data_IF_288285393989
#
_entry.id   IF_288285393989
#
_cell.length_a   1.000
_cell.length_b   1.000
_cell.length_c   1.000
_cell.angle_alpha   90.00
_cell.angle_beta   90.00
_cell.angle_gamma   90.00
#
_symmetry.space_group_name_H-M   'P 1'
#
loop_
_entity.id
_entity.type
_entity.pdbx_description
1 polymer ?
#
# COMPACT_ATOMS: atom_id res chain seq x y z
N UNK A 1 -4.00 14.79 6.16
CA UNK A 1 -2.85 14.17 5.45
C UNK A 1 -3.37 13.77 4.08
N UNK A 2 -2.35 14.22 3.10
CA UNK A 2 -2.43 14.25 1.17
C UNK A 2 -1.62 12.92 1.50
N UNK A 3 -1.78 12.57 -0.05
CA UNK A 3 -1.75 11.13 -0.64
C UNK A 3 -1.61 11.02 -1.65
N UNK A 4 0.18 11.36 -2.27
CA UNK A 4 0.62 11.28 -3.62
C UNK A 4 0.61 9.56 -4.16
N UNK A 5 -0.38 9.41 -5.46
CA UNK A 5 -0.37 8.03 -5.83
C UNK A 5 1.50 8.01 -6.39
N UNK A 6 1.67 6.81 -6.06
CA UNK A 6 2.94 5.79 -6.64
C UNK A 6 3.20 5.12 -7.52
N UNK A 7 2.42 4.34 -7.07
CA UNK A 7 2.08 2.79 -8.22
C UNK A 7 0.77 2.68 -7.99
N UNK A 8 0.56 1.74 -8.60
CA UNK A 8 -0.91 0.82 -8.94
C UNK A 8 -1.11 0.36 -9.46
N UNK A 9 -1.52 -0.96 -9.18
CA UNK A 9 -1.92 -2.46 -10.35
C UNK A 9 -2.74 -2.29 -11.35
N UNK A 10 -3.34 -1.23 -11.20
CA UNK A 10 -4.58 -0.65 -12.21
C UNK A 10 -4.54 0.50 -13.27
N UNK A 11 -4.69 0.53 -13.99
CA UNK A 11 -5.49 1.40 -14.83
C UNK A 11 -6.86 1.96 -14.57
N UNK A 12 -7.78 1.16 -14.20
CA UNK A 12 -9.19 1.43 -13.54
C UNK A 12 -9.49 0.21 -12.68
N UNK A 13 -10.28 1.02 -11.69
CA UNK A 13 -10.51 0.28 -10.68
C UNK A 13 -9.88 0.23 -9.22
N UNK A 14 -10.57 -0.43 -7.84
CA UNK A 14 -10.21 -0.36 -6.51
C UNK A 14 -8.98 -1.44 -6.09
N UNK A 15 -7.46 -1.12 -7.07
CA UNK A 15 -6.72 -1.76 -7.20
C UNK A 15 -5.74 -1.55 -5.78
N UNK A 16 -4.97 -2.23 -5.48
CA UNK A 16 -3.35 -1.97 -4.26
C UNK A 16 -2.64 -1.16 -4.90
N UNK A 17 -2.87 0.09 -4.22
CA UNK A 17 -2.19 1.39 -4.52
C UNK A 17 -1.14 1.55 -3.42
N UNK A 18 -0.02 2.30 -3.48
CA UNK A 18 1.34 2.74 -2.65
C UNK A 18 1.13 4.26 -3.27
N UNK A 19 1.35 4.67 -1.72
CA UNK A 19 1.31 6.36 -2.26
C UNK A 19 2.25 6.56 -0.96
N UNK A 20 2.88 8.14 -0.99
CA UNK A 20 3.52 8.72 -0.73
C UNK A 20 2.49 9.67 0.42
N UNK A 21 3.08 9.92 1.62
CA UNK A 21 2.39 10.33 2.66
C UNK A 21 3.23 11.87 2.37
N UNK A 22 2.37 13.29 3.13
CA UNK A 22 3.23 14.57 2.98
C UNK A 22 4.12 14.19 4.10
N UNK A 23 4.08 13.70 5.07
CA UNK A 23 4.98 13.43 6.37
C UNK A 23 6.05 12.90 5.97
N UNK A 24 6.43 11.88 5.17
CA UNK A 24 7.99 11.26 4.08
C UNK A 24 7.58 9.82 4.07
N UNK A 25 6.64 9.57 4.87
CA UNK A 25 6.14 8.10 4.86
C UNK A 25 5.06 7.67 3.88
N UNK A 26 5.40 6.08 3.76
CA UNK A 26 4.28 5.40 3.01
C UNK A 26 2.74 5.08 3.52
N UNK A 27 2.10 4.91 2.24
CA UNK A 27 0.43 4.24 3.15
C UNK A 27 0.56 3.21 1.74
N UNK A 28 -0.31 2.28 2.18
CA UNK A 28 -0.39 1.29 1.36
C UNK A 28 -2.12 0.84 1.67
N UNK A 29 -2.88 0.89 0.27
CA UNK A 29 -3.99 0.23 0.08
C UNK A 29 -3.88 -1.47 -0.63
N UNK A 30 -4.64 -2.07 0.29
CA UNK A 30 -4.33 -3.70 -0.13
C UNK A 30 -6.00 -4.53 0.33
N UNK A 31 -6.31 -5.47 0.56
CA UNK A 31 -7.28 -6.24 1.02
C UNK A 31 -6.38 -6.29 2.29
N UNK A 32 -7.57 -6.30 3.32
CA UNK A 32 -7.39 -6.25 4.59
C UNK A 32 -7.44 -8.14 5.14
N UNK A 33 -6.44 -8.62 5.43
CA UNK A 33 -6.49 -9.74 6.04
C UNK A 33 -6.55 -9.99 7.79
N UNK A 34 -7.76 -10.55 7.84
CA UNK A 34 -8.30 -10.88 9.33
C UNK A 34 -7.71 -12.33 9.92
N UNK A 35 -7.71 -13.37 9.53
CA UNK A 35 -6.97 -14.41 9.59
C UNK A 35 -5.74 -14.70 9.77
N UNK A 36 -4.92 -13.69 10.29
CA UNK A 36 -3.61 -13.86 10.39
C UNK A 36 -3.05 -14.41 11.72
N UNK A 37 -4.08 -14.50 12.50
CA UNK A 37 -3.54 -15.35 13.71
C UNK A 37 -2.65 -14.49 14.76
N UNK A 38 -2.70 -12.86 14.92
CA UNK A 38 -2.16 -12.07 15.50
C UNK A 38 -3.13 -11.11 15.97
N UNK A 39 -2.52 -10.40 17.70
CA UNK A 39 -3.28 -9.57 17.88
C UNK A 39 -2.87 -8.10 17.85
N UNK A 40 -4.07 -7.70 16.57
CA UNK A 40 -3.30 -6.29 16.10
C UNK A 40 -4.12 -4.91 16.36
N UNK A 41 -3.98 -4.21 17.27
CA UNK A 41 -4.31 -2.68 17.84
C UNK A 41 -5.58 -2.25 16.55
N UNK A 42 -6.53 -1.59 17.45
CA UNK A 42 -7.37 -0.74 16.52
C UNK A 42 -7.17 0.09 15.77
N UNK A 43 -5.84 0.99 15.97
CA UNK A 43 -5.50 1.55 15.14
C UNK A 43 -4.10 1.17 14.44
N UNK A 44 -4.10 -0.17 13.93
CA UNK A 44 -3.37 -0.95 12.77
C UNK A 44 -4.03 -1.55 11.87
N UNK A 45 -3.34 -2.00 10.84
CA UNK A 45 -4.33 -2.81 9.88
C UNK A 45 -3.32 -3.67 9.19
N UNK A 46 -3.65 -4.77 8.52
CA UNK A 46 -2.81 -5.74 7.91
C UNK A 46 -3.30 -5.91 6.69
N UNK A 47 -2.91 -5.66 5.40
CA UNK A 47 -3.08 -5.38 4.38
C UNK A 47 -2.13 -6.67 3.38
N UNK A 48 -3.31 -7.39 2.04
CA UNK A 48 -2.56 -7.92 0.99
C UNK A 48 -1.85 -7.04 0.35
N UNK A 49 -0.79 -6.93 -0.28
CA UNK A 49 -0.45 -6.33 -1.48
C UNK A 49 0.04 -7.16 -2.53
N UNK A 50 0.26 -7.04 -3.99
CA UNK A 50 1.05 -8.04 -4.84
C UNK A 50 2.68 -7.50 -4.65
N UNK A 51 3.87 -8.21 -4.39
CA UNK A 51 4.83 -7.78 -4.22
C UNK A 51 5.63 -7.26 -5.47
N UNK A 52 4.86 -7.45 -6.39
CA UNK A 52 5.24 -6.77 -7.99
C UNK A 52 5.04 -5.49 -7.99
N UNK A 53 4.15 -4.97 -7.33
CA UNK A 53 3.44 -3.45 -6.76
C UNK A 53 4.49 -2.73 -6.33
N UNK A 54 5.87 -3.31 -5.67
CA UNK A 54 6.77 -3.18 -4.59
C UNK A 54 7.81 -2.94 -5.24
N UNK A 55 8.19 -4.16 -6.08
CA UNK A 55 9.38 -4.07 -7.16
C UNK A 55 9.11 -3.23 -8.04
N UNK A 56 8.09 -2.84 -8.80
CA UNK A 56 7.77 -1.58 -9.63
C UNK A 56 7.83 -0.55 -9.20
N UNK A 57 7.41 -0.08 -8.22
CA UNK A 57 8.07 1.46 -7.23
C UNK A 57 9.75 1.38 -7.54
N UNK A 58 10.30 0.73 -7.05
CA UNK A 58 11.55 0.20 -6.76
C UNK A 58 12.04 0.71 -7.88
N UNK A 59 11.84 -0.23 -9.00
CA UNK A 59 12.85 -0.48 -10.03
C UNK A 59 12.31 1.00 -11.10
N UNK A 60 11.22 1.71 -10.85
CA UNK A 60 10.34 2.83 -11.40
C UNK A 60 11.04 4.38 -10.70
N UNK A 61 12.01 3.95 -9.61
CA UNK A 61 12.99 4.92 -8.45
C UNK A 61 11.65 5.90 -7.91
N UNK A 62 10.99 5.70 -7.45
CA UNK A 62 9.67 5.98 -7.05
C UNK A 62 9.82 5.95 -5.19
N UNK A 63 10.31 5.20 -4.77
CA UNK A 63 11.16 4.57 -2.92
C UNK A 63 12.29 4.84 -3.82
#
# INVERSE_FOLDING_TARGET
MELETLSSSCDEGECPTLYRTDRGTLAVQGERITDHGREIPEHETVVEIPVELIRKAVRDGLL
#
